data_IF_857558275300
#
_entry.id   IF_857558275300
#
_cell.length_a   1.000
_cell.length_b   1.000
_cell.length_c   1.000
_cell.angle_alpha   90.00
_cell.angle_beta   90.00
_cell.angle_gamma   90.00
#
_symmetry.space_group_name_H-M   'P 1'
#
loop_
_entity.id
_entity.type
_entity.pdbx_description
1 polymer ?
#
# COMPACT_ATOMS: atom_id res chain seq x y z
N UNK A 1 4.62 13.07 11.99
CA UNK A 1 4.51 12.37 10.54
C UNK A 1 3.86 11.77 9.94
N UNK A 2 3.40 12.29 8.78
CA UNK A 2 2.15 12.05 7.81
C UNK A 2 3.27 10.45 7.26
N UNK A 3 2.00 9.60 6.72
CA UNK A 3 2.27 8.34 6.40
C UNK A 3 1.53 7.61 5.27
N UNK A 4 1.64 7.65 4.13
CA UNK A 4 1.14 6.57 3.18
C UNK A 4 1.55 5.52 3.28
N UNK A 5 0.51 4.46 3.42
CA UNK A 5 0.46 3.20 3.28
C UNK A 5 -0.22 2.61 2.32
N UNK A 6 0.42 1.59 1.76
CA UNK A 6 -0.24 0.78 0.54
C UNK A 6 -0.98 -0.53 1.43
N UNK A 7 -1.79 -0.90 1.10
CA UNK A 7 -2.30 -2.39 1.67
C UNK A 7 -2.50 -3.21 0.56
N UNK A 8 -2.19 -4.86 0.17
CA UNK A 8 -2.64 -5.01 -0.65
C UNK A 8 -2.83 -6.48 -0.04
N UNK A 9 -3.72 -7.26 -0.79
CA UNK A 9 -4.61 -8.66 -0.03
C UNK A 9 -5.09 -9.80 -1.48
N UNK A 10 -4.17 -10.81 -1.95
CA UNK A 10 -4.69 -11.98 -2.83
C UNK A 10 -4.97 -13.49 -2.40
N UNK A 11 -5.18 -13.53 -1.18
CA UNK A 11 -5.37 -14.86 -0.95
C UNK A 11 -6.77 -15.13 -0.33
N UNK A 12 -7.59 -15.89 -0.52
CA UNK A 12 -9.10 -16.47 0.24
C UNK A 12 -9.89 -14.96 0.52
N UNK A 13 -10.33 -14.47 1.55
CA UNK A 13 -10.95 -13.82 2.00
C UNK A 13 -10.31 -12.35 2.13
N UNK A 14 -9.72 -11.58 1.05
CA UNK A 14 -9.21 -10.37 0.78
C UNK A 14 -9.61 -9.11 1.64
N UNK A 15 -10.80 -8.77 1.53
CA UNK A 15 -11.60 -8.12 2.52
C UNK A 15 -10.94 -8.31 3.66
N UNK A 16 -11.32 -9.19 4.07
CA UNK A 16 -11.49 -9.69 5.29
C UNK A 16 -9.72 -8.96 5.98
N UNK A 17 -9.02 -9.83 5.37
CA UNK A 17 -7.41 -8.86 5.53
C UNK A 17 -6.80 -8.14 5.44
N UNK A 18 -7.66 -7.21 4.60
CA UNK A 18 -7.59 -5.72 4.72
C UNK A 18 -7.87 -4.92 6.17
N UNK A 19 -9.13 -5.72 6.27
CA UNK A 19 -10.19 -5.21 7.35
C UNK A 19 -9.19 -5.22 8.77
N UNK A 20 -8.64 -6.32 8.50
CA UNK A 20 -7.57 -6.66 10.14
C UNK A 20 -6.45 -6.12 9.74
N UNK A 21 -5.55 -6.08 8.88
CA UNK A 21 -4.52 -5.42 8.56
C UNK A 21 -4.96 -3.76 9.10
N UNK A 22 -5.52 -3.11 8.80
CA UNK A 22 -5.89 -1.95 9.33
C UNK A 22 -6.44 -1.89 10.76
N UNK A 23 -7.18 -2.52 11.16
CA UNK A 23 -7.22 -2.65 12.83
C UNK A 23 -6.47 -2.91 13.23
N UNK A 24 -4.98 -3.66 13.19
CA UNK A 24 -3.56 -3.94 13.79
C UNK A 24 -3.09 -2.77 13.25
N UNK A 25 -2.80 -2.14 12.29
CA UNK A 25 -2.06 -0.91 12.38
C UNK A 25 -2.87 0.40 13.58
N UNK A 26 -4.28 0.81 12.96
CA UNK A 26 -4.61 1.71 13.89
C UNK A 26 -4.90 1.25 15.61
N UNK A 27 -4.59 -0.09 16.19
CA UNK A 27 -4.16 -0.66 17.31
C UNK A 27 -2.75 0.08 18.00
N UNK A 28 -1.77 0.21 17.36
CA UNK A 28 -0.46 0.55 17.24
C UNK A 28 -0.70 1.82 18.54
N UNK A 29 -0.22 2.16 19.56
CA UNK A 29 -0.21 2.93 20.00
C UNK A 29 0.59 4.61 19.41
N UNK A 30 0.07 5.83 19.26
CA UNK A 30 0.65 6.66 18.68
C UNK A 30 0.52 6.37 17.37
N UNK A 31 -0.48 6.29 16.80
CA UNK A 31 -1.07 5.56 15.20
C UNK A 31 -2.44 6.32 15.38
N UNK A 32 -2.53 7.24 14.25
CA UNK A 32 -3.77 8.27 14.26
C UNK A 32 -4.20 8.18 12.72
N UNK A 33 -5.60 7.39 12.55
CA UNK A 33 -6.05 7.38 11.15
C UNK A 33 -6.20 8.97 10.64
N UNK A 34 -5.74 9.36 9.49
CA UNK A 34 -5.99 10.38 8.76
C UNK A 34 -6.97 10.72 7.84
N UNK A 35 -6.66 9.80 6.40
CA UNK A 35 -7.69 9.23 5.70
C UNK A 35 -7.55 7.75 5.43
N UNK A 36 -8.88 6.99 4.85
CA UNK A 36 -8.72 6.01 4.28
C UNK A 36 -9.34 5.85 2.94
N UNK A 37 -8.48 5.42 1.50
CA UNK A 37 -9.33 5.53 0.45
C UNK A 37 -10.25 4.30 0.08
N UNK A 38 -11.30 4.21 -0.79
CA UNK A 38 -11.70 2.96 -1.34
C UNK A 38 -10.71 2.03 -1.01
N UNK A 39 -11.58 0.51 -1.35
CA UNK A 39 -11.08 -0.68 -2.16
C UNK A 39 -11.12 -0.85 -3.38
N UNK A 40 -10.47 -1.23 -4.23
CA UNK A 40 -9.97 -1.48 -5.34
C UNK A 40 -10.05 -3.41 -5.47
N UNK A 41 -11.08 -3.62 -6.74
CA UNK A 41 -10.14 -5.13 -7.17
C UNK A 41 -9.43 -4.67 -8.32
N UNK A 42 -8.01 -5.42 -8.90
CA UNK A 42 -6.94 -4.98 -9.12
C UNK A 42 -6.63 -6.49 -10.03
N UNK A 43 -6.08 -5.79 -11.38
CA UNK A 43 -5.36 -7.12 -11.87
C UNK A 43 -3.68 -6.91 -11.60
N UNK A 44 -3.48 -8.68 -11.07
CA UNK A 44 -1.95 -8.81 -11.09
C UNK A 44 -0.76 -8.31 -12.17
N UNK A 45 -0.35 -7.45 -11.51
CA UNK A 45 1.08 -6.62 -11.81
C UNK A 45 2.47 -6.95 -11.00
N UNK A 46 3.53 -7.49 -11.93
CA UNK A 46 5.04 -8.09 -11.49
C UNK A 46 4.48 -9.35 -10.90
N UNK A 47 3.73 -10.26 -11.01
CA UNK A 47 3.83 -11.30 -10.82
C UNK A 47 4.22 -12.53 -11.34
N UNK A 48 4.86 -13.91 -10.87
CA UNK A 48 4.71 -14.94 -11.32
C UNK A 48 3.63 -15.49 -12.60
N UNK A 49 3.77 -16.07 -13.80
CA UNK A 49 3.01 -16.57 -14.48
C UNK A 49 1.68 -17.75 -14.38
N UNK A 50 2.33 -18.08 -12.97
CA UNK A 50 1.12 -19.22 -12.41
C UNK A 50 0.29 -17.97 -11.52
N UNK A 51 0.22 -17.30 -11.37
CA UNK A 51 -0.34 -16.08 -10.16
C UNK A 51 -0.98 -15.16 -10.96
N UNK A 52 -0.90 -14.76 -12.35
CA UNK A 52 -1.76 -13.91 -13.36
C UNK A 52 -3.07 -13.32 -13.48
N UNK A 53 -3.75 -15.03 -13.01
CA UNK A 53 -5.39 -15.18 -12.53
C UNK A 53 -5.93 -14.98 -11.12
N UNK A 54 -5.03 -14.61 -10.69
CA UNK A 54 -5.49 -14.11 -8.86
C UNK A 54 -5.53 -12.52 -8.72
N UNK A 55 -6.61 -11.71 -8.75
CA UNK A 55 -6.27 -10.44 -8.83
C UNK A 55 -6.57 -10.26 -7.48
N UNK A 56 -5.93 -9.18 -6.95
CA UNK A 56 -5.79 -8.29 -5.56
C UNK A 56 -7.21 -7.74 -4.75
N UNK A 57 -7.06 -7.31 -3.92
CA UNK A 57 -7.64 -6.57 -3.40
C UNK A 57 -6.86 -4.92 -2.71
N UNK A 58 -6.72 -3.93 -3.61
CA UNK A 58 -5.64 -3.04 -2.46
C UNK A 58 -6.77 -1.61 -2.02
N UNK A 59 -5.44 -1.02 -1.22
CA UNK A 59 -6.31 0.29 -0.59
C UNK A 59 -5.44 1.15 -0.18
N UNK A 60 -5.65 2.21 0.28
CA UNK A 60 -4.40 3.23 0.78
C UNK A 60 -5.30 3.90 1.99
N UNK A 61 -4.23 3.77 3.11
CA UNK A 61 -4.55 4.74 4.06
C UNK A 61 -3.43 5.44 4.99
N UNK A 62 -3.70 6.79 5.28
CA UNK A 62 -3.18 7.81 5.54
C UNK A 62 -3.07 8.36 7.25
N UNK A 63 -1.84 7.59 7.61
CA UNK A 63 -1.44 7.66 9.37
C UNK A 63 -0.99 8.93 9.38
N UNK A 64 -0.69 9.08 10.86
CA UNK A 64 -0.41 10.14 11.16
C UNK A 64 0.53 9.44 12.76
N UNK A 65 1.79 9.38 13.03
CA UNK A 65 2.56 8.74 14.00
C UNK A 65 4.03 10.06 14.57
N UNK A 66 4.05 9.04 15.24
CA UNK A 66 5.90 9.86 15.79
C UNK A 66 6.79 8.46 15.95
N UNK A 67 6.02 7.83 15.71
CA UNK A 67 6.84 6.36 15.30
C UNK A 67 8.03 6.62 14.45
N UNK A 68 8.95 6.17 14.56
CA UNK A 68 10.36 6.34 13.15
C UNK A 68 10.05 4.39 12.31
N UNK A 69 10.55 5.13 11.03
CA UNK A 69 10.31 4.07 10.03
C UNK A 69 10.99 2.92 10.33
N UNK A 70 11.54 2.92 10.72
CA UNK A 70 12.31 1.40 10.69
C UNK A 70 11.65 0.80 12.49
N UNK A 71 10.66 1.32 13.17
CA UNK A 71 10.07 0.73 14.00
C UNK A 71 8.84 0.38 13.59
N UNK A 72 8.42 1.30 12.63
CA UNK A 72 7.10 0.72 11.80
C UNK A 72 6.92 -0.11 10.91
N UNK A 73 7.88 -0.59 10.16
CA UNK A 73 8.46 -1.61 9.35
C UNK A 73 8.61 -2.88 9.95
N UNK A 74 9.55 -2.64 10.99
CA UNK A 74 8.91 -4.10 12.07
C UNK A 74 7.33 -4.33 12.32
N UNK A 75 7.32 -3.35 12.87
CA UNK A 75 5.49 -3.60 12.95
C UNK A 75 4.81 -4.11 11.97
N UNK A 76 4.49 -3.43 11.20
CA UNK A 76 4.07 -4.01 9.16
C UNK A 76 4.07 -5.44 9.40
N UNK A 77 5.40 -5.57 9.47
CA UNK A 77 6.04 -7.08 9.11
C UNK A 77 5.82 -8.12 9.97
N UNK A 78 5.51 -7.50 10.93
CA UNK A 78 5.12 -9.03 12.18
C UNK A 78 3.30 -8.76 12.47
N UNK A 79 2.54 -7.50 11.87
CA UNK A 79 1.12 -7.58 11.60
C UNK A 79 1.06 -8.93 10.09
N UNK A 80 1.63 -8.71 8.93
CA UNK A 80 1.92 -9.41 8.22
C UNK A 80 1.75 -10.93 8.70
N UNK A 81 3.18 -11.50 9.37
CA UNK A 81 3.09 -12.55 9.64
C UNK A 81 1.90 -12.96 10.88
N UNK A 82 1.69 -12.28 11.50
CA UNK A 82 0.32 -12.63 12.57
C UNK A 82 -1.05 -12.76 11.41
N UNK A 83 -1.22 -12.41 10.11
CA UNK A 83 -2.38 -12.34 9.49
C UNK A 83 -1.73 -13.82 8.95
N UNK A 84 -1.14 -14.34 8.84
CA UNK A 84 -0.70 -15.49 8.20
C UNK A 84 0.30 -15.07 6.87
N UNK A 85 1.04 -14.60 6.88
CA UNK A 85 1.99 -14.23 5.80
C UNK A 85 3.10 -15.32 6.17
N UNK A 86 3.59 -16.27 5.28
CA UNK A 86 4.39 -16.99 5.66
C UNK A 86 5.54 -16.43 4.55
N UNK A 87 6.69 -16.97 4.93
CA UNK A 87 7.87 -16.52 4.01
C UNK A 87 8.33 -17.37 2.83
N UNK A 88 8.23 -17.21 1.78
CA UNK A 88 8.96 -18.07 0.84
C UNK A 88 9.61 -17.28 0.16
N UNK A 89 10.37 -18.05 -1.16
CA UNK A 89 11.78 -17.62 -1.71
C UNK A 89 10.74 -17.20 -2.99
N UNK A 90 9.56 -17.55 -3.33
CA UNK A 90 9.09 -16.75 -4.49
C UNK A 90 8.72 -15.58 -4.22
N UNK A 91 9.22 -14.78 -5.39
CA UNK A 91 8.88 -12.98 -5.30
C UNK A 91 7.21 -13.16 -6.20
N UNK A 92 6.77 -11.71 -4.97
CA UNK A 92 5.46 -11.86 -5.61
C UNK A 92 4.41 -12.86 -5.57
N UNK A 93 4.57 -13.59 -5.04
CA UNK A 93 3.58 -14.72 -4.35
C UNK A 93 2.43 -14.25 -3.51
N UNK A 94 1.40 -15.50 -4.07
CA UNK A 94 -0.06 -15.04 -3.24
C UNK A 94 0.61 -14.85 -1.67
N UNK A 95 -0.19 -13.73 -1.01
CA UNK A 95 -0.02 -13.12 0.60
C UNK A 95 -1.44 -12.82 1.19
N UNK A 96 -2.06 -12.99 2.22
CA UNK A 96 -2.69 -12.70 3.14
C UNK A 96 -3.13 -11.16 2.72
N UNK A 97 -1.92 -10.42 3.39
CA UNK A 97 -1.63 -8.62 3.02
C UNK A 97 -0.27 -8.26 3.06
N UNK A 98 0.09 -7.46 2.43
CA UNK A 98 1.08 -7.04 2.15
C UNK A 98 0.99 -5.53 2.21
N UNK A 99 1.88 -4.64 2.98
CA UNK A 99 1.86 -3.23 3.86
C UNK A 99 3.12 -2.65 3.34
N UNK A 100 3.27 -1.81 2.76
CA UNK A 100 3.95 -1.00 2.46
C UNK A 100 3.77 0.77 2.40
N UNK A 101 5.00 1.23 2.80
CA UNK A 101 5.42 2.86 2.99
C UNK A 101 5.45 3.37 1.70
N UNK A 102 4.27 4.15 0.96
CA UNK A 102 4.66 4.81 -0.20
C UNK A 102 5.33 5.91 0.34
N UNK A 103 5.16 6.96 1.06
CA UNK A 103 5.82 7.79 1.66
C UNK A 103 5.79 7.91 3.09
N UNK A 104 6.53 9.04 3.61
CA UNK A 104 6.49 9.43 5.24
C UNK A 104 7.14 11.41 4.70
N UNK A 105 6.12 12.29 5.04
CA UNK A 105 6.34 13.58 4.59
C UNK A 105 7.00 13.38 3.69
N UNK A 106 8.48 14.21 4.10
CA UNK A 106 9.02 15.12 2.87
C UNK A 106 10.67 13.88 3.38
N UNK A 107 10.39 12.82 3.96
CA UNK A 107 11.53 12.20 4.14
C UNK A 107 12.11 11.42 2.57
N UNK A 108 13.75 11.46 2.28
CA UNK A 108 13.86 10.42 1.44
C UNK A 108 15.14 9.16 2.16
N UNK A 109 14.33 8.10 2.23
CA UNK A 109 15.79 7.14 2.72
C UNK A 109 15.91 6.02 1.43
N UNK A 110 17.42 5.82 1.61
CA UNK A 110 17.62 5.00 0.55
C UNK A 110 18.55 3.94 1.15
N UNK A 111 18.30 3.05 1.89
CA UNK A 111 19.20 1.94 2.80
C UNK A 111 18.43 0.18 2.43
N UNK A 112 19.35 -0.47 2.79
CA UNK A 112 19.68 -1.86 2.13
C UNK A 112 18.17 -2.82 2.08
N UNK A 113 17.01 -2.32 3.12
CA UNK A 113 15.98 -2.74 3.11
C UNK A 113 15.02 -2.19 3.11
N UNK A 114 14.79 -0.28 2.97
CA UNK A 114 13.99 0.88 3.27
C UNK A 114 14.30 1.79 2.16
N UNK A 115 13.74 1.40 1.56
CA UNK A 115 13.59 3.11 0.27
C UNK A 115 12.01 3.91 0.57
N UNK A 116 12.62 5.11 0.76
CA UNK A 116 11.28 5.68 0.87
C UNK A 116 11.77 7.40 0.09
N UNK A 117 11.00 7.63 -0.82
CA UNK A 117 9.37 7.29 -0.70
C UNK A 117 9.40 5.90 -1.74
N UNK A 118 8.61 4.90 -1.66
CA UNK A 118 8.72 3.30 -2.23
C UNK A 118 8.99 3.65 -3.81
N UNK A 119 10.13 3.25 -4.27
CA UNK A 119 10.17 3.75 -5.89
C UNK A 119 9.63 3.12 -6.97
N UNK A 120 8.60 2.51 -6.50
CA UNK A 120 7.43 1.90 -7.96
C UNK A 120 6.38 2.40 -7.83
N UNK A 121 5.70 3.23 -6.96
CA UNK A 121 4.75 3.75 -6.41
C UNK A 121 4.01 4.50 -7.66
N UNK A 122 4.84 5.23 -8.09
CA UNK A 122 4.16 5.87 -9.52
C UNK A 122 3.88 5.62 -10.55
N UNK A 123 4.41 4.69 -10.82
CA UNK A 123 4.67 3.21 -11.97
C UNK A 123 3.03 2.47 -11.69
N UNK A 124 2.41 2.29 -10.91
CA UNK A 124 1.19 1.39 -10.56
C UNK A 124 -0.06 2.19 -10.21
N UNK A 125 -1.07 1.51 -10.91
CA UNK A 125 -2.26 2.29 -10.86
C UNK A 125 -2.89 1.97 -9.67
N UNK A 126 -2.53 0.65 -9.24
CA UNK A 126 -3.36 -0.15 -7.93
C UNK A 126 -2.33 1.00 -6.75
N UNK A 127 -1.44 1.78 -6.53
CA UNK A 127 -1.30 2.09 -6.01
C UNK A 127 -1.78 3.93 -5.86
N UNK A 128 -1.43 4.27 -7.42
CA UNK A 128 -1.49 5.83 -7.47
C UNK A 128 -3.03 6.01 -7.46
N UNK A 129 -3.87 5.60 -8.11
CA UNK A 129 -5.34 5.65 -8.18
C UNK A 129 -6.38 5.71 -6.60
N UNK A 130 -6.10 5.07 -5.49
CA UNK A 130 -6.70 4.81 -4.11
C UNK A 130 -5.54 5.84 -3.42
N UNK A 131 -4.33 6.27 -3.59
CA UNK A 131 -3.36 7.19 -3.24
C UNK A 131 -4.56 8.85 -3.82
N UNK A 132 -4.05 8.98 -4.90
CA UNK A 132 -5.06 10.20 -5.70
C UNK A 132 -6.73 10.36 -4.99
N UNK A 133 -7.38 9.60 -4.26
CA UNK A 133 -8.60 9.55 -3.82
C UNK A 133 -8.28 10.23 -2.16
N UNK A 134 -7.37 10.38 -2.02
CA UNK A 134 -6.91 10.77 -0.35
C UNK A 134 -5.89 11.68 -0.42
N UNK A 135 -5.28 12.10 -0.97
CA UNK A 135 -4.40 13.03 -1.57
C UNK A 135 -4.20 13.43 -2.99
N UNK A 136 -4.85 14.36 -3.52
CA UNK A 136 -5.07 14.23 -5.29
C UNK A 136 -3.78 15.24 -5.49
N UNK A 137 -3.86 16.42 -4.32
CA UNK A 137 -2.83 17.21 -4.12
C UNK A 137 -1.43 17.79 -3.50
N UNK A 138 -0.80 16.57 -3.26
CA UNK A 138 0.37 16.11 -2.47
C UNK A 138 1.65 15.94 -3.12
N UNK A 139 2.04 16.14 -3.14
CA UNK A 139 3.80 16.10 -4.40
C UNK A 139 4.81 15.26 -3.28
N UNK A 140 4.85 14.02 -3.74
CA UNK A 140 5.95 13.13 -2.81
C UNK A 140 7.42 13.59 -3.19
N UNK A 141 8.16 13.74 -2.45
CA UNK A 141 9.68 13.74 -2.85
C UNK A 141 9.92 12.79 -3.88
N UNK A 142 10.84 13.54 -4.86
CA UNK A 142 11.37 12.65 -6.15
C UNK A 142 10.12 12.99 -7.42
N UNK A 143 8.99 13.32 -7.04
CA UNK A 143 8.12 13.79 -7.84
C UNK A 143 8.29 15.67 -8.47
N UNK A 144 7.90 15.97 -9.44
CA UNK A 144 7.96 17.54 -10.04
C UNK A 144 6.09 17.68 -10.08
N UNK A 145 5.33 16.74 -9.99
CA UNK A 145 3.88 17.47 -10.19
C UNK A 145 3.06 16.46 -8.93
N UNK A 146 2.35 16.65 -8.95
CA UNK A 146 1.06 16.08 -7.99
C UNK A 146 0.48 13.94 -8.30
N UNK A 147 0.10 14.28 -7.30
CA UNK A 147 -0.60 12.13 -7.58
C UNK A 147 -1.89 12.68 -8.35
N UNK A 148 -2.65 13.19 -8.31
CA UNK A 148 -3.97 13.18 -9.36
C UNK A 148 -3.26 13.54 -10.47
N UNK A 149 -1.97 14.50 -10.74
CA UNK A 149 -1.66 14.65 -12.49
C UNK A 149 -0.47 13.54 -13.11
N UNK A 150 0.40 12.21 -12.02
CA UNK A 150 0.57 11.28 -12.49
C UNK A 150 -0.29 10.18 -12.55
N UNK A 151 -1.62 10.21 -12.08
CA UNK A 151 -2.35 9.17 -12.23
C UNK A 151 -3.26 9.45 -13.81
N UNK A 152 -3.19 10.46 -14.27
CA UNK A 152 -3.68 11.05 -15.90
C UNK A 152 -2.66 10.88 -16.83
N UNK A 153 -1.49 10.74 -16.48
CA UNK A 153 -0.39 10.47 -16.94
C UNK A 153 0.82 8.65 -17.09
N UNK A 154 -0.01 7.87 -16.40
CA UNK A 154 0.20 7.03 -16.02
C UNK A 154 -0.06 5.64 -17.14
N UNK A 155 1.28 5.28 -17.64
CA UNK A 155 1.05 4.33 -18.92
C UNK A 155 0.53 2.99 -18.35
N UNK A 156 0.12 2.84 -17.15
CA UNK A 156 -0.33 0.99 -16.37
C UNK A 156 -1.70 1.11 -17.50
N UNK A 157 -1.91 -0.14 -17.78
CA UNK A 157 -3.03 0.15 -18.25
C UNK A 157 -3.49 -1.41 -17.83
N UNK A 158 -3.21 -1.55 -16.23
CA UNK A 158 -3.66 -2.59 -15.38
C UNK A 158 -5.17 -1.94 -14.98
N UNK A 159 -6.36 -3.23 -14.89
CA UNK A 159 -7.33 -2.31 -14.03
C UNK A 159 -7.84 -2.57 -13.10
N UNK A 160 -8.70 -1.24 -12.34
CA UNK A 160 -8.42 -1.14 -10.97
C UNK A 160 -10.09 -0.55 -11.12
N UNK A 161 -10.76 -1.38 -10.50
CA UNK A 161 -12.34 -1.26 -10.54
C UNK A 161 -12.78 -1.11 -9.07
N UNK A 162 -13.50 -0.41 -9.01
CA UNK A 162 -13.80 0.13 -7.46
C UNK A 162 -14.36 -0.95 -6.76
N UNK A 163 -14.44 -1.91 -5.80
CA UNK A 163 -15.12 -2.88 -4.64
C UNK A 163 -16.23 -1.87 -3.47
N UNK A 164 -15.60 -1.06 -2.92
CA UNK A 164 -16.24 -0.56 -1.66
C UNK A 164 -15.82 1.04 -1.44
N UNK A 165 -16.67 1.64 -1.24
CA UNK A 165 -16.29 2.61 -0.32
C UNK A 165 -16.16 3.00 0.87
N UNK A 166 -16.39 2.02 1.68
CA UNK A 166 -16.63 1.39 3.06
C UNK A 166 -16.05 -0.02 3.52
N UNK A 167 -14.68 0.21 4.28
CA UNK A 167 -14.16 -0.68 5.09
C UNK A 167 -13.57 -0.54 6.50
#
# INVERSE_FOLDING_TARGET
MEIGLSLGANMEDRLKYLIQAKQQILALPGINLAAQSPVYETEPVDVPPEFQNIPFLNSVLIIETLISIHQLMRFFLFIEQKIGRVPTPVSNAPRPVDIDIIYADKLQIEEDHITIPHPRWPLRRFVVQPLSDVRPELQIPGQSVTVSHILTQLQDPSRVVLLTKTW
#
